data_IF_721927677485
#
_entry.id   IF_721927677485
#
_cell.length_a   1.000
_cell.length_b   1.000
_cell.length_c   1.000
_cell.angle_alpha   90.00
_cell.angle_beta   90.00
_cell.angle_gamma   90.00
#
_symmetry.space_group_name_H-M   'P 1'
#
loop_
_entity.id
_entity.type
_entity.pdbx_description
1 polymer ?
#
# COMPACT_ATOMS: atom_id res chain seq x y z
N UNK A 1 21.44 -17.25 -7.10
CA UNK A 1 19.92 -17.57 -6.26
C UNK A 1 18.98 -16.82 -7.11
N UNK A 2 17.79 -17.20 -7.11
CA UNK A 2 16.30 -16.69 -8.12
C UNK A 2 16.05 -15.77 -7.72
N UNK A 3 15.82 -14.78 -8.55
CA UNK A 3 15.32 -13.65 -8.09
C UNK A 3 14.27 -13.65 -6.95
N UNK A 4 13.62 -11.84 -6.79
CA UNK A 4 12.69 -12.50 -6.01
C UNK A 4 11.52 -12.09 -6.41
N UNK A 5 10.04 -12.69 -6.11
CA UNK A 5 9.19 -12.72 -6.97
C UNK A 5 8.28 -11.07 -6.72
N UNK A 6 7.40 -10.57 -7.50
CA UNK A 6 6.54 -10.02 -7.47
C UNK A 6 5.88 -9.78 -5.88
N UNK A 7 5.67 -10.88 -5.36
CA UNK A 7 4.50 -10.92 -4.12
C UNK A 7 5.49 -10.64 -3.44
N UNK A 8 6.64 -11.42 -3.23
CA UNK A 8 7.47 -11.18 -2.23
C UNK A 8 8.14 -9.43 -1.96
N UNK A 9 8.04 -9.10 -2.92
CA UNK A 9 8.61 -7.26 -3.22
C UNK A 9 7.54 -6.98 -2.66
N UNK A 10 6.26 -6.55 -2.77
CA UNK A 10 5.12 -5.79 -2.12
C UNK A 10 4.65 -6.49 -0.89
N UNK A 11 5.11 -7.62 -0.45
CA UNK A 11 4.24 -8.19 0.72
C UNK A 11 5.42 -7.42 2.02
N UNK A 12 7.04 -7.00 1.22
CA UNK A 12 8.58 -6.79 2.36
C UNK A 12 7.77 -5.05 2.33
N UNK A 13 7.87 -4.72 1.04
CA UNK A 13 7.40 -3.00 0.96
C UNK A 13 6.00 -3.04 2.49
N UNK A 14 5.31 -3.47 1.83
CA UNK A 14 3.49 -3.56 3.14
C UNK A 14 4.38 -3.88 4.52
N UNK A 15 5.39 -4.64 4.80
CA UNK A 15 4.92 -4.69 6.21
C UNK A 15 6.60 -4.04 6.93
N UNK A 16 7.31 -3.28 5.83
CA UNK A 16 8.17 -2.26 6.05
C UNK A 16 7.21 -1.11 6.24
N UNK A 17 6.13 -0.76 5.41
CA UNK A 17 5.37 0.49 6.05
C UNK A 17 4.39 0.05 7.36
N UNK A 18 4.13 -0.65 7.27
CA UNK A 18 3.36 -0.87 8.80
C UNK A 18 4.04 -0.97 10.03
N UNK A 19 5.48 -1.20 9.33
CA UNK A 19 6.24 -1.39 11.05
C UNK A 19 6.95 0.31 10.57
N UNK A 20 6.60 1.45 10.27
CA UNK A 20 6.59 2.65 9.90
C UNK A 20 8.78 2.72 9.58
N UNK A 21 8.76 1.51 8.55
CA UNK A 21 10.48 2.01 8.28
C UNK A 21 10.06 2.38 7.22
N UNK A 22 10.10 3.82 6.92
CA UNK A 22 9.91 4.57 5.79
C UNK A 22 11.54 4.66 4.81
N UNK A 23 12.44 3.83 5.35
CA UNK A 23 13.58 3.95 5.05
C UNK A 23 13.74 2.69 4.37
N UNK A 24 13.29 1.75 4.81
CA UNK A 24 13.57 0.15 4.13
C UNK A 24 12.43 0.24 3.47
N UNK A 25 10.73 0.41 3.24
CA UNK A 25 9.98 0.87 2.54
C UNK A 25 11.05 1.50 1.15
N UNK A 26 11.23 2.63 1.31
CA UNK A 26 11.77 3.26 0.21
C UNK A 26 12.79 2.97 -1.19
N UNK A 27 13.46 1.70 -0.15
CA UNK A 27 14.58 0.47 -0.86
C UNK A 27 13.58 -0.31 -2.20
N UNK A 28 12.44 -0.45 -1.91
CA UNK A 28 11.89 -1.34 -2.92
C UNK A 28 10.77 -0.66 -4.23
N UNK A 29 11.71 1.27 -3.94
CA UNK A 29 10.20 1.60 -4.96
C UNK A 29 11.23 2.30 -6.14
N UNK A 30 11.01 2.47 -7.11
CA UNK A 30 11.74 3.27 -8.28
C UNK A 30 11.78 4.71 -8.01
N UNK A 31 12.55 5.48 -8.99
CA UNK A 31 12.61 7.06 -8.74
C UNK A 31 11.15 7.77 -9.43
N UNK A 32 10.20 6.50 -10.49
CA UNK A 32 8.91 7.10 -10.91
C UNK A 32 7.78 7.00 -9.72
N UNK A 33 7.69 6.32 -8.87
CA UNK A 33 6.65 5.82 -7.79
C UNK A 33 6.11 6.65 -7.50
N UNK A 34 4.83 6.48 -7.45
CA UNK A 34 3.73 7.56 -7.21
C UNK A 34 2.48 6.47 -6.09
N UNK A 35 1.68 7.09 -5.20
CA UNK A 35 0.85 5.87 -4.25
C UNK A 35 -0.16 6.90 -4.99
N UNK A 36 -1.68 6.44 -5.30
CA UNK A 36 -2.64 7.00 -5.92
C UNK A 36 -3.74 6.19 -4.56
N UNK A 37 -4.71 7.15 -3.74
CA UNK A 37 -5.20 6.97 -3.23
C UNK A 37 -6.79 7.14 -3.18
N UNK A 38 -7.77 7.00 -2.35
CA UNK A 38 -8.77 6.93 -2.99
C UNK A 38 -9.04 8.80 -2.60
N UNK A 39 -9.97 9.17 -3.75
CA UNK A 39 -10.43 10.43 -4.03
C UNK A 39 -8.70 10.71 -5.08
N UNK A 40 -7.81 9.80 -5.39
CA UNK A 40 -7.35 10.63 -6.49
C UNK A 40 -6.29 11.37 -5.81
N UNK A 41 -5.72 11.25 -4.59
CA UNK A 41 -4.66 11.42 -3.69
C UNK A 41 -3.54 11.25 -4.42
N UNK A 42 -2.40 11.80 -4.71
CA UNK A 42 -1.11 11.53 -4.98
C UNK A 42 -0.58 11.72 -4.16
N UNK A 43 0.77 11.08 -4.25
CA UNK A 43 1.72 11.06 -3.34
C UNK A 43 3.21 10.88 -4.12
N UNK A 44 4.18 11.08 -3.86
CA UNK A 44 5.49 10.42 -4.00
C UNK A 44 6.55 9.61 -3.47
N UNK A 45 6.14 9.78 -2.45
CA UNK A 45 7.11 9.00 -1.31
C UNK A 45 6.13 8.80 -0.36
N UNK A 46 6.63 7.53 0.55
CA UNK A 46 6.18 7.01 1.42
C UNK A 46 6.39 8.08 2.39
N UNK A 47 6.82 8.83 2.74
CA UNK A 47 6.80 10.02 3.87
C UNK A 47 6.06 10.73 3.80
N UNK A 48 5.23 11.41 2.71
CA UNK A 48 4.53 12.12 2.39
C UNK A 48 3.00 11.48 2.75
N UNK A 49 2.80 9.75 1.95
CA UNK A 49 1.61 9.34 2.37
C UNK A 49 1.57 8.87 3.45
N UNK A 50 2.37 8.55 4.57
CA UNK A 50 2.40 8.19 6.10
C UNK A 50 1.61 9.33 6.69
N UNK A 51 2.57 10.52 6.25
CA UNK A 51 1.80 12.04 6.87
C UNK A 51 0.21 12.26 6.77
N UNK A 52 0.23 11.79 5.79
CA UNK A 52 -1.50 12.28 5.29
C UNK A 52 -2.34 11.19 5.60
N UNK A 53 -2.00 10.10 6.24
CA UNK A 53 -2.78 8.66 6.51
C UNK A 53 -2.40 8.71 8.26
N UNK A 54 -1.65 9.76 8.66
CA UNK A 54 -2.06 9.44 9.91
C UNK A 54 -2.94 11.30 10.37
N UNK A 55 -3.07 11.97 9.38
CA UNK A 55 -4.38 13.01 9.58
C UNK A 55 -5.64 12.33 9.59
N UNK A 56 -5.48 11.01 9.02
CA UNK A 56 -6.96 10.43 9.01
C UNK A 56 -7.38 9.51 10.19
N UNK A 57 -6.62 9.00 10.58
CA UNK A 57 -6.39 7.65 11.81
C UNK A 57 -5.32 7.77 12.35
N UNK A 58 -6.00 7.27 13.49
CA UNK A 58 -4.60 7.25 14.40
C UNK A 58 -3.65 6.14 14.56
N UNK A 59 -4.16 4.61 14.24
CA UNK A 59 -3.70 3.31 13.47
C UNK A 59 -4.58 2.61 12.24
N UNK A 60 -3.60 1.58 11.86
CA UNK A 60 -4.32 1.30 10.79
C UNK A 60 -3.29 -0.04 10.52
N UNK A 61 -4.47 -1.76 10.11
CA UNK A 61 -3.49 -2.60 10.14
C UNK A 61 -4.43 -3.32 8.52
N UNK A 62 -3.55 -4.25 8.23
CA UNK A 62 -4.20 -4.86 7.18
C UNK A 62 -3.83 -6.47 7.22
N UNK A 63 -5.07 -7.00 7.14
CA UNK A 63 -5.48 -8.56 6.84
C UNK A 63 -5.74 -9.08 5.38
N UNK A 64 -4.89 -9.37 5.04
CA UNK A 64 -4.41 -9.83 3.54
C UNK A 64 -5.56 -11.43 3.52
N UNK A 65 -6.48 -11.24 2.12
CA UNK A 65 -7.17 -12.68 1.75
C UNK A 65 -6.60 -13.14 0.65
N UNK A 66 -5.84 -12.20 0.06
CA UNK A 66 -5.40 -13.00 -1.45
C UNK A 66 -4.53 -12.04 -2.07
N UNK A 67 -3.53 -12.94 -3.41
CA UNK A 67 -2.25 -12.26 -3.51
C UNK A 67 -2.81 -12.71 -5.32
N UNK A 68 -2.90 -11.84 -6.31
CA UNK A 68 -2.66 -12.25 -7.54
C UNK A 68 -2.06 -11.27 -8.14
N UNK A 69 -0.84 -11.99 -9.06
CA UNK A 69 0.07 -11.67 -9.96
C UNK A 69 -0.19 -11.65 -11.70
N UNK A 70 0.59 -11.36 -12.10
CA UNK A 70 0.15 -11.28 -13.55
C UNK A 70 1.19 -10.50 -14.26
N UNK A 71 2.16 -10.71 -15.53
CA UNK A 71 3.12 -10.44 -16.64
C UNK A 71 2.84 -9.67 -17.37
N UNK A 72 3.49 -8.76 -17.65
CA UNK A 72 3.63 -8.37 -18.86
C UNK A 72 4.74 -7.91 -19.53
N UNK A 73 5.03 -8.02 -20.17
CA UNK A 73 6.64 -7.69 -20.85
C UNK A 73 7.84 -8.00 -19.66
N UNK A 74 8.45 -6.91 -19.34
CA UNK A 74 9.49 -7.06 -18.30
C UNK A 74 8.40 -6.43 -16.79
N UNK A 75 7.02 -5.68 -17.27
CA UNK A 75 5.83 -5.35 -15.92
C UNK A 75 5.68 -6.64 -15.48
N UNK A 76 5.30 -6.45 -14.01
CA UNK A 76 4.35 -7.30 -13.02
C UNK A 76 3.39 -6.67 -12.35
N UNK A 77 1.91 -7.02 -12.29
CA UNK A 77 1.63 -6.47 -11.69
C UNK A 77 0.94 -7.60 -10.43
N UNK A 78 0.65 -6.93 -9.39
CA UNK A 78 0.11 -7.41 -8.29
C UNK A 78 -1.03 -7.01 -7.15
N UNK A 79 -1.60 -7.92 -7.36
CA UNK A 79 -3.16 -7.03 -6.75
C UNK A 79 -3.36 -7.97 -5.15
N UNK A 80 -3.48 -6.75 -4.29
CA UNK A 80 -3.45 -7.45 -3.13
C UNK A 80 -5.12 -7.11 -2.52
N UNK A 81 -5.69 -8.08 -1.53
CA UNK A 81 -7.20 -7.37 -1.49
C UNK A 81 -7.53 -8.29 -0.04
N UNK A 82 -8.04 -7.29 0.98
CA UNK A 82 -8.55 -7.88 2.13
C UNK A 82 -9.17 -6.76 3.06
N UNK A 83 -8.72 -6.54 4.46
CA UNK A 83 -9.47 -6.16 5.01
C UNK A 83 -8.56 -5.19 5.96
N UNK A 84 -8.99 -3.91 6.26
CA UNK A 84 -8.55 -3.01 7.13
C UNK A 84 -9.32 -2.94 8.77
N UNK A 85 -8.62 -2.47 9.21
CA UNK A 85 -8.92 -2.13 10.66
C UNK A 85 -8.15 -1.66 11.22
N UNK A 86 -8.92 -0.54 12.49
CA UNK A 86 -7.89 0.27 13.25
C UNK A 86 -8.14 0.75 13.75
N UNK A 87 -8.03 2.35 14.71
CA UNK A 87 -8.66 3.41 15.31
C UNK A 87 -8.59 4.95 15.14
N UNK A 88 -10.00 5.19 14.77
CA UNK A 88 -9.89 6.63 14.47
C UNK A 88 -9.42 7.82 15.46
N UNK A 89 -9.01 8.90 15.21
CA UNK A 89 -8.74 9.51 16.02
C UNK A 89 -9.32 9.90 17.42
N UNK A 90 -10.58 9.81 17.19
CA UNK A 90 -11.84 9.75 18.27
C UNK A 90 -11.70 8.80 19.17
N UNK A 91 -10.89 7.93 18.98
CA UNK A 91 -10.84 6.36 19.77
C UNK A 91 -11.41 5.52 19.76
N UNK A 92 -12.63 5.67 18.27
CA UNK A 92 -13.81 4.61 18.00
C UNK A 92 -12.90 3.65 17.17
N UNK A 93 -12.88 2.58 17.19
CA UNK A 93 -12.59 1.64 16.16
C UNK A 93 -13.15 1.17 14.92
N UNK A 94 -12.83 0.92 13.95
CA UNK A 94 -13.12 0.48 12.97
C UNK A 94 -12.65 -0.78 12.26
N UNK A 95 -13.86 -1.61 11.54
CA UNK A 95 -12.85 -2.95 10.90
C UNK A 95 -13.79 -3.82 9.87
N UNK A 96 -13.37 -4.23 9.35
CA UNK A 96 -14.05 -5.06 8.23
C UNK A 96 -13.91 -4.12 6.78
N UNK A 97 -13.15 -3.60 6.73
CA UNK A 97 -13.13 -1.97 5.79
C UNK A 97 -12.46 -2.64 4.53
N UNK A 98 -13.21 -3.35 3.01
CA UNK A 98 -12.53 -3.99 1.83
C UNK A 98 -11.51 -3.03 1.70
N UNK A 99 -10.74 -3.56 1.20
CA UNK A 99 -9.76 -3.04 0.06
C UNK A 99 -8.77 -3.80 -0.84
N UNK A 100 -8.63 -3.18 -1.81
CA UNK A 100 -7.60 -3.38 -3.04
C UNK A 100 -6.72 -2.80 -3.22
N UNK A 101 -5.18 -3.28 -3.46
CA UNK A 101 -3.89 -2.52 -3.73
C UNK A 101 -3.62 -3.23 -5.13
N UNK A 102 -3.00 -2.00 -6.17
CA UNK A 102 -2.64 -2.51 -6.99
C UNK A 102 -1.34 -1.78 -7.48
N UNK A 103 -0.49 -2.98 -7.37
CA UNK A 103 1.13 -2.87 -7.78
C UNK A 103 1.65 -2.52 -9.02
N UNK A 104 2.60 -2.21 -9.24
CA UNK A 104 3.08 -2.30 -10.87
C UNK A 104 4.63 -2.59 -10.33
N UNK A 105 4.95 -3.21 -10.71
CA UNK A 105 6.75 -3.45 -10.99
C UNK A 105 7.42 -3.61 -12.13
N UNK A 106 9.00 -2.97 -12.70
CA UNK A 106 8.96 -2.70 -13.44
C UNK A 106 10.98 -3.28 -12.84
N UNK A 107 11.22 -3.78 -13.64
CA UNK A 107 12.45 -4.83 -12.82
C UNK A 107 13.25 -4.50 -11.70
N UNK A 108 11.79 -5.52 -10.84
CA UNK A 108 12.07 -5.59 -9.53
C UNK A 108 11.97 -4.51 -8.64
N UNK A 109 11.74 -3.18 -9.43
CA UNK A 109 10.92 -2.13 -8.53
C UNK A 109 9.57 -1.47 -8.29
N UNK A 110 9.06 -1.19 -7.73
CA UNK A 110 7.59 -0.71 -7.31
C UNK A 110 7.75 0.41 -8.01
N UNK A 111 6.96 0.85 -9.07
CA UNK A 111 6.62 2.28 -10.12
C UNK A 111 5.26 2.38 -10.01
N UNK A 112 4.30 1.62 -8.89
CA UNK A 112 3.22 2.50 -8.99
C UNK A 112 2.60 1.62 -7.77
N UNK A 113 1.47 2.17 -6.77
CA UNK A 113 0.93 1.64 -5.71
C UNK A 113 -0.61 2.39 -5.74
N UNK A 114 -1.52 1.69 -6.56
CA UNK A 114 -3.34 2.07 -6.26
C UNK A 114 -3.84 1.71 -5.52
N UNK A 115 -4.48 2.30 -4.77
CA UNK A 115 -5.58 2.14 -3.23
C UNK A 115 -7.07 2.21 -3.65
N UNK A 116 -7.78 1.25 -3.40
CA UNK A 116 -9.17 1.38 -3.43
C UNK A 116 -9.66 0.60 -2.01
N UNK A 117 -10.78 1.48 -1.88
CA UNK A 117 -11.15 1.03 -0.17
C UNK A 117 -12.13 1.52 0.15
N UNK A 118 -13.34 0.90 1.21
CA UNK A 118 -14.46 1.22 1.34
C UNK A 118 -14.49 2.80 2.96
N UNK A 119 -13.74 3.15 3.23
CA UNK A 119 -13.11 3.96 4.11
C UNK A 119 -14.20 5.23 3.63
N UNK A 120 -14.58 5.86 4.65
CA UNK A 120 -15.34 7.27 3.79
C UNK A 120 -14.53 8.34 3.66
N UNK A 121 -14.39 9.20 2.09
CA UNK A 121 -14.16 9.65 1.42
C UNK A 121 -13.35 10.96 2.27
N UNK A 122 -14.35 11.47 3.48
CA UNK A 122 -14.37 12.55 4.22
C UNK A 122 -13.86 11.99 5.68
N UNK A 123 -12.62 12.76 6.25
CA UNK A 123 -12.25 12.06 7.57
C UNK A 123 -13.38 12.33 8.25
N UNK A 124 -13.98 11.52 8.96
CA UNK A 124 -14.65 12.01 10.24
C UNK A 124 -14.70 11.60 11.79
#
# INVERSE_FOLDING_TARGET
SAPEQPEQIVHRYLKAMEDRNLEAATLFLSDTFEIICPGNQRFKTPAEFSKWAQSRYRSISKTFLSTDVSFHGRDATVFCNGTLSGVWHDSTDFANIRFVDRFVLTAGLITSQQIWNDMPMTGS
#
